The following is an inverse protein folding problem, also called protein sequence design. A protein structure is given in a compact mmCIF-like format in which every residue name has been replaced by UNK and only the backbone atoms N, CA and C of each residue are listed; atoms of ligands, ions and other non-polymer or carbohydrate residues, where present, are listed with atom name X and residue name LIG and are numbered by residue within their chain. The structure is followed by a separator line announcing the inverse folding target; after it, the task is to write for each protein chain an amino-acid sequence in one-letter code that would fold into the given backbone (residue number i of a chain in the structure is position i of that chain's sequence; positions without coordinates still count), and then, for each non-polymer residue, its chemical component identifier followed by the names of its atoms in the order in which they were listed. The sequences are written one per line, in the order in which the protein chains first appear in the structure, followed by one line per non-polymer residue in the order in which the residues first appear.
data_IF_794186483303
#
_entry.id   IF_794186483303
#
_cell.length_a   1.000
_cell.length_b   1.000
_cell.length_c   1.000
_cell.angle_alpha   90.00
_cell.angle_beta   90.00
_cell.angle_gamma   90.00
#
_symmetry.space_group_name_H-M   'P 1'
#
loop_
_entity.id
_entity.type
_entity.pdbx_description
1 polymer ?
#
# COMPACT_ATOMS: atom_id res chain seq x y z
N UNK A 1 16.32 -25.85 4.94
CA UNK A 1 16.70 -24.54 4.26
C UNK A 1 15.76 -24.10 3.62
N UNK A 2 14.77 -25.05 2.70
CA UNK A 2 13.42 -24.72 2.42
C UNK A 2 12.74 -23.79 3.47
N UNK A 3 12.61 -24.12 4.48
CA UNK A 3 11.58 -23.36 5.75
C UNK A 3 12.25 -21.58 5.51
N UNK A 4 13.63 -21.56 6.00
CA UNK A 4 14.29 -20.22 5.92
C UNK A 4 14.12 -19.35 4.64
N UNK A 5 13.94 -20.10 3.30
CA UNK A 5 13.88 -19.38 2.21
C UNK A 5 12.77 -19.10 2.42
N UNK A 6 11.11 -20.04 2.23
CA UNK A 6 9.99 -19.57 2.56
C UNK A 6 9.43 -18.26 3.23
N UNK A 7 10.44 -18.50 5.00
CA UNK A 7 9.86 -17.50 5.71
C UNK A 7 10.37 -15.91 5.09
N UNK A 8 11.77 -16.32 4.74
CA UNK A 8 12.26 -14.68 3.91
C UNK A 8 11.92 -13.64 2.90
N UNK A 9 11.21 -14.95 1.98
CA UNK A 9 10.50 -14.76 0.97
C UNK A 9 9.11 -13.88 1.21
N UNK A 10 8.06 -14.60 2.33
CA UNK A 10 7.24 -14.03 2.73
C UNK A 10 7.41 -12.81 3.55
N UNK A 11 8.73 -12.10 4.42
CA UNK A 11 8.28 -11.51 5.19
C UNK A 11 8.86 -9.88 3.67
N UNK A 12 10.13 -10.70 3.20
CA UNK A 12 10.07 -9.47 1.88
C UNK A 12 8.90 -9.17 0.90
N UNK A 13 8.05 -10.09 0.95
CA UNK A 13 6.83 -9.49 0.06
C UNK A 13 5.83 -8.74 1.16
N UNK A 14 5.73 -9.30 2.62
CA UNK A 14 5.23 -8.37 3.23
C UNK A 14 6.11 -7.17 3.56
N UNK A 15 7.16 -6.79 3.82
CA UNK A 15 7.87 -5.67 3.44
C UNK A 15 7.38 -4.68 2.42
N UNK A 16 7.65 -5.33 1.67
CA UNK A 16 7.64 -4.54 0.12
C UNK A 16 5.89 -4.00 0.25
N UNK A 17 4.96 -4.57 0.38
CA UNK A 17 3.76 -4.24 0.46
C UNK A 17 2.96 -3.12 1.86
N UNK A 18 3.43 -3.43 2.45
CA UNK A 18 3.72 -2.61 3.43
C UNK A 18 4.15 -0.99 3.36
N UNK A 19 5.04 -0.66 2.84
CA UNK A 19 6.35 0.23 2.16
C UNK A 19 6.29 0.91 3.43
N UNK A 20 6.99 0.58 4.52
CA UNK A 20 7.35 1.40 5.77
C UNK A 20 8.31 2.25 5.03
N UNK A 21 8.97 2.16 4.09
CA UNK A 21 10.41 3.17 3.73
C UNK A 21 9.59 4.52 3.12
N UNK A 22 8.50 4.86 2.28
CA UNK A 22 7.80 5.76 2.14
C UNK A 22 6.66 6.25 3.16
N UNK A 23 6.28 5.31 4.03
CA UNK A 23 5.28 5.75 4.95
C UNK A 23 5.68 6.31 6.48
N UNK A 24 7.01 6.05 6.50
CA UNK A 24 7.67 6.74 7.82
C UNK A 24 7.70 8.16 7.56
N UNK A 25 8.34 8.67 6.75
CA UNK A 25 9.01 9.99 6.16
C UNK A 25 7.47 10.78 6.02
N UNK A 26 6.76 10.01 5.13
CA UNK A 26 5.15 10.74 5.14
C UNK A 26 4.42 11.03 6.48
N UNK A 27 4.13 9.80 7.42
CA UNK A 27 3.69 10.49 8.75
C UNK A 27 4.23 11.13 9.16
N UNK A 28 5.69 11.54 9.36
CA UNK A 28 6.15 12.20 10.10
C UNK A 28 6.34 13.98 9.81
N UNK A 29 5.99 13.39 8.35
CA UNK A 29 6.07 15.06 7.72
C UNK A 29 4.97 15.93 8.22
N UNK A 30 3.70 14.81 8.10
CA UNK A 30 2.14 15.18 8.58
C UNK A 30 1.68 15.15 10.03
N UNK A 31 3.08 15.06 10.58
CA UNK A 31 2.63 14.92 12.24
C UNK A 31 3.48 15.91 13.03
N UNK A 32 4.38 16.15 12.22
CA UNK A 32 5.60 17.06 12.87
C UNK A 32 5.12 17.98 13.61
N UNK A 33 4.12 18.90 13.73
CA UNK A 33 4.01 19.78 14.13
C UNK A 33 3.01 19.47 15.90
N UNK A 34 2.24 17.87 15.78
CA UNK A 34 1.12 17.38 16.83
C UNK A 34 1.67 17.39 18.03
N UNK A 35 1.28 17.27 19.10
CA UNK A 35 2.03 17.01 20.81
C UNK A 35 1.81 15.33 20.83
N UNK A 36 2.79 14.27 20.99
CA UNK A 36 2.63 13.25 21.34
C UNK A 36 1.92 12.51 21.82
N UNK A 37 0.57 12.91 22.77
CA UNK A 37 -0.66 12.14 22.64
C UNK A 37 -1.66 12.58 21.09
N UNK A 38 -1.52 13.48 20.37
CA UNK A 38 -2.26 13.45 19.63
C UNK A 38 -2.02 12.37 18.50
N UNK A 39 -0.30 12.81 18.32
CA UNK A 39 0.47 11.81 17.22
C UNK A 39 0.17 10.37 17.47
N UNK A 40 0.31 9.15 18.10
CA UNK A 40 -0.36 8.52 19.13
C UNK A 40 -1.75 7.74 18.61
N UNK A 41 -2.89 9.01 18.84
CA UNK A 41 -4.12 8.89 18.13
C UNK A 41 -4.57 8.71 16.78
N UNK A 42 -3.56 9.57 15.80
CA UNK A 42 -3.46 9.62 14.33
C UNK A 42 -3.26 8.14 14.05
N UNK A 43 -1.59 7.61 14.70
CA UNK A 43 -1.15 6.59 14.58
C UNK A 43 -2.19 5.04 14.04
N UNK A 44 -3.05 5.10 15.87
CA UNK A 44 -4.38 4.13 16.06
C UNK A 44 -5.03 4.13 15.25
N UNK A 45 -5.50 5.23 14.60
CA UNK A 45 -6.78 5.52 13.76
C UNK A 45 -5.96 5.07 12.12
N UNK A 46 -5.18 5.61 11.87
CA UNK A 46 -4.89 5.15 10.80
C UNK A 46 -4.46 3.75 10.39
N UNK A 47 -3.99 3.18 11.46
CA UNK A 47 -3.52 1.39 11.28
C UNK A 47 -4.94 0.92 11.68
N UNK A 48 -6.32 1.57 12.17
CA UNK A 48 -7.49 1.15 12.28
C UNK A 48 -8.10 1.09 10.92
N UNK A 49 -8.11 1.79 10.42
CA UNK A 49 -8.77 2.59 9.06
C UNK A 49 -8.38 1.35 7.91
N UNK A 50 -6.62 1.29 7.90
CA UNK A 50 -5.91 0.43 6.86
C UNK A 50 -6.31 -1.04 7.16
N UNK A 51 -6.49 -1.37 8.33
CA UNK A 51 -7.07 -2.95 9.15
C UNK A 51 -8.53 -3.02 8.32
N UNK A 52 -9.44 -2.39 8.50
CA UNK A 52 -10.79 -2.15 8.12
C UNK A 52 -10.95 -2.39 6.24
N UNK A 53 -10.16 -1.51 5.81
CA UNK A 53 -9.65 -2.13 4.48
C UNK A 53 -9.16 -2.81 4.12
N UNK A 54 -8.19 -3.29 4.72
CA UNK A 54 -7.55 -4.87 4.30
C UNK A 54 -8.88 -6.23 4.69
N UNK A 55 -9.38 -5.99 5.71
CA UNK A 55 -10.38 -7.04 5.88
C UNK A 55 -11.42 -6.68 5.25
N UNK A 56 -12.10 -5.58 4.83
CA UNK A 56 -13.46 -5.80 3.73
C UNK A 56 -12.64 -6.38 2.57
N UNK A 57 -11.26 -5.83 2.05
CA UNK A 57 -11.07 -6.57 0.58
C UNK A 57 -10.64 -7.92 0.63
N UNK A 58 -10.40 -8.80 1.67
CA UNK A 58 -10.39 -9.35 2.54
C UNK A 58 -11.27 -10.92 2.06
N UNK A 59 -12.26 -9.74 2.63
CA UNK A 59 -13.94 -10.60 2.38
C UNK A 59 -14.60 -10.75 1.24
N UNK A 60 -14.01 -9.31 0.48
CA UNK A 60 -14.96 -9.28 -0.62
C UNK A 60 -14.48 -9.53 -2.06
N UNK A 61 -12.80 -9.12 -2.04
CA UNK A 61 -12.15 -8.89 -2.94
C UNK A 61 -12.29 -10.36 -3.58
N UNK A 62 -12.18 -11.81 -3.32
CA UNK A 62 -12.12 -12.65 -4.31
C UNK A 62 -13.12 -12.73 -5.00
N UNK A 63 -14.60 -12.33 -4.59
CA UNK A 63 -16.01 -11.94 -5.10
C UNK A 63 -15.73 -11.01 -6.32
N UNK A 64 -15.01 -9.94 -6.08
CA UNK A 64 -14.79 -8.33 -6.55
C UNK A 64 -14.11 -9.08 -8.00
N UNK A 65 -12.91 -10.04 -7.72
CA UNK A 65 -12.12 -10.64 -9.09
C UNK A 65 -13.17 -11.85 -9.42
N UNK A 66 -13.69 -12.10 -9.20
CA UNK A 66 -14.58 -13.37 -9.89
C UNK A 66 -15.59 -12.57 -10.89
N UNK A 67 -16.34 -11.40 -10.24
CA UNK A 67 -17.16 -11.08 -10.85
C UNK A 67 -16.95 -9.80 -12.25
N UNK A 68 -15.67 -9.15 -12.10
CA UNK A 68 -15.03 -8.60 -13.33
C UNK A 68 -14.22 -10.08 -14.22
N UNK A 69 -14.18 -11.43 -13.97
CA UNK A 69 -13.36 -12.19 -14.50
C UNK A 69 -12.13 -11.51 -14.86
N UNK A 70 -11.57 -11.12 -13.46
CA UNK A 70 -10.19 -10.99 -12.99
C UNK A 70 -9.32 -11.61 -12.25
N UNK A 71 -7.68 -11.61 -12.53
CA UNK A 71 -7.10 -12.46 -11.67
C UNK A 71 -6.66 -11.58 -10.43
N UNK A 72 -6.14 -12.58 -9.69
CA UNK A 72 -5.01 -11.66 -8.52
C UNK A 72 -3.84 -11.49 -8.96
N UNK A 73 -3.24 -11.99 -10.46
CA UNK A 73 -2.06 -12.05 -11.01
C UNK A 73 -1.92 -10.66 -11.95
N UNK A 74 -3.28 -10.50 -12.43
CA UNK A 74 -4.05 -9.20 -13.38
C UNK A 74 -3.37 -7.95 -12.23
N UNK A 75 -4.60 -7.64 -11.07
CA UNK A 75 -4.29 -6.89 -10.38
C UNK A 75 -2.79 -6.87 -9.80
N UNK A 76 -1.68 -7.65 -9.39
CA UNK A 76 -0.10 -6.98 -9.66
C UNK A 76 0.47 -6.61 -10.75
N UNK A 77 -0.02 -7.27 -12.00
CA UNK A 77 0.50 -6.14 -12.91
C UNK A 77 0.11 -5.10 -13.21
N UNK A 78 -1.35 -4.64 -12.77
CA UNK A 78 -2.05 -3.30 -12.80
C UNK A 78 -1.28 -2.38 -12.16
N UNK A 79 -1.43 -3.23 -10.67
CA UNK A 79 -0.77 -2.12 -9.75
C UNK A 79 0.99 -2.00 -9.81
N UNK A 80 1.30 -2.70 -10.12
CA UNK A 80 2.92 -2.48 -10.69
C UNK A 80 3.33 -1.92 -11.61
N UNK A 81 2.49 -1.47 -12.85
CA UNK A 81 2.45 -0.43 -13.70
C UNK A 81 1.66 0.75 -13.48
N UNK A 82 0.95 0.71 -12.16
CA UNK A 82 0.02 2.34 -11.45
C UNK A 82 1.47 2.66 -10.66
N UNK A 83 2.06 1.82 -9.93
CA UNK A 83 3.22 2.13 -9.13
C UNK A 83 4.20 3.07 -9.60
N UNK A 84 4.64 2.49 -11.14
CA UNK A 84 5.67 2.65 -11.79
C UNK A 84 5.37 4.51 -12.51
N UNK A 85 4.57 4.41 -13.10
CA UNK A 85 3.20 5.60 -13.32
C UNK A 85 3.50 6.67 -12.66
N UNK A 86 3.21 6.60 -11.02
CA UNK A 86 2.64 7.24 -10.28
C UNK A 86 4.27 7.62 -9.50
N UNK A 87 5.42 7.06 -9.38
CA UNK A 87 7.03 7.19 -9.27
C UNK A 87 7.58 8.28 -10.44
N UNK A 88 7.32 7.76 -11.74
CA UNK A 88 7.54 8.73 -12.97
C UNK A 88 6.86 9.92 -12.76
N UNK A 89 5.69 10.30 -12.40
CA UNK A 89 4.84 11.32 -12.34
C UNK A 89 5.85 12.19 -10.69
N UNK A 90 5.84 11.36 -9.67
CA UNK A 90 6.59 12.18 -8.65
C UNK A 90 7.90 12.66 -8.90
N UNK A 91 8.40 11.68 -9.10
CA UNK A 91 9.93 12.38 -9.72
C UNK A 91 10.04 13.12 -10.85
N UNK A 92 9.62 12.79 -11.88
CA UNK A 92 10.26 13.79 -13.22
C UNK A 92 9.45 14.73 -13.74
N UNK A 93 8.02 14.90 -13.25
CA UNK A 93 7.39 15.66 -13.18
C UNK A 93 6.07 15.67 -13.99
N UNK A 94 5.96 14.81 -14.94
CA UNK A 94 4.80 13.84 -15.37
C UNK A 94 3.22 14.02 -14.81
N UNK A 95 2.36 14.45 -15.61
CA UNK A 95 1.27 14.39 -15.30
C UNK A 95 0.71 13.46 -16.59
N UNK A 96 -0.05 12.49 -15.62
CA UNK A 96 -0.75 11.23 -16.27
C UNK A 96 -2.18 11.81 -16.58
N UNK A 97 -2.74 12.41 -15.66
CA UNK A 97 -4.10 13.40 -15.25
C UNK A 97 -4.26 14.48 -16.48
N UNK A 98 -4.03 14.04 -17.55
CA UNK A 98 -4.55 15.43 -18.44
C UNK A 98 -5.76 15.20 -18.52
N UNK A 99 -5.85 16.62 -17.78
CA UNK A 99 -7.43 17.13 -17.80
C UNK A 99 -7.55 17.97 -19.14
N UNK A 100 -7.86 17.70 -19.90
CA UNK A 100 -8.33 18.46 -21.18
C UNK A 100 -9.74 18.21 -21.47
#
# INVERSE_FOLDING_TARGET
MDNLLLFAQSFFYLFIIMDPLASIPVFLSLTKNNEQNEMKKIATNAVIIAGIIAFAFLLIGPTLLDLTRVTLTDLKIVGGIILVLLGLESVLGFDFSTKD
#
